data_IF_023603842086
#
_entry.id   IF_023603842086
#
_cell.length_a   1.000
_cell.length_b   1.000
_cell.length_c   1.000
_cell.angle_alpha   90.00
_cell.angle_beta   90.00
_cell.angle_gamma   90.00
#
_symmetry.space_group_name_H-M   'P 1'
#
loop_
_entity.id
_entity.type
_entity.pdbx_description
1 polymer ?
#
# COMPACT_ATOMS: atom_id res chain seq x y z
N UNK A 1 -6.70 3.33 22.64
CA UNK A 1 -7.01 4.68 23.16
C UNK A 1 -5.36 5.21 22.82
N UNK A 2 -5.25 6.44 21.91
CA UNK A 2 -3.79 6.83 22.43
C UNK A 2 -3.84 8.28 22.99
N UNK A 3 -3.42 9.22 23.53
CA UNK A 3 -3.40 10.51 24.04
C UNK A 3 -1.99 11.29 23.94
N UNK A 4 -2.27 12.82 23.83
CA UNK A 4 -1.69 13.70 23.93
C UNK A 4 -2.24 14.44 24.94
N UNK A 5 -0.88 15.22 25.62
CA UNK A 5 -1.03 16.16 26.52
C UNK A 5 -0.17 17.09 26.56
N UNK A 6 -0.54 18.49 26.70
CA UNK A 6 0.16 19.82 26.82
C UNK A 6 0.82 19.54 28.59
N UNK A 7 2.28 19.95 28.18
CA UNK A 7 2.93 20.53 29.53
C UNK A 7 1.90 20.85 30.46
N UNK A 8 2.22 19.93 31.41
CA UNK A 8 1.59 19.92 33.00
C UNK A 8 0.46 19.64 33.20
N UNK A 9 -0.47 19.02 32.17
CA UNK A 9 -1.68 18.64 31.69
C UNK A 9 -1.40 16.89 32.14
N UNK A 10 -1.76 15.91 32.95
CA UNK A 10 -1.67 14.57 33.59
C UNK A 10 -2.69 13.82 32.66
N UNK A 11 -1.72 12.81 31.53
CA UNK A 11 -2.82 11.83 30.94
C UNK A 11 -3.53 11.43 31.67
N UNK A 12 -4.72 10.98 31.19
CA UNK A 12 -5.84 9.88 31.70
C UNK A 12 -6.31 8.88 30.44
N UNK A 13 -5.47 8.83 29.50
CA UNK A 13 -5.24 7.22 28.81
C UNK A 13 -5.94 5.85 30.01
N UNK A 14 -5.13 5.30 30.24
CA UNK A 14 -5.60 4.26 31.26
C UNK A 14 -6.95 4.30 31.86
N UNK A 15 -7.53 5.57 32.23
CA UNK A 15 -8.94 5.91 32.59
C UNK A 15 -10.04 5.59 31.57
N UNK A 16 -9.86 6.01 30.66
CA UNK A 16 -10.86 6.30 29.21
C UNK A 16 -10.77 4.95 28.67
N UNK A 17 -9.99 4.17 29.16
CA UNK A 17 -10.28 2.67 28.30
C UNK A 17 -11.37 1.80 28.54
N UNK A 18 -11.52 1.00 27.79
CA UNK A 18 -12.93 0.14 27.85
C UNK A 18 -14.31 0.75 28.48
N UNK A 19 -14.50 2.15 27.72
CA UNK A 19 -15.63 2.33 28.43
C UNK A 19 -16.88 2.37 27.70
N UNK A 20 -18.20 1.99 28.10
CA UNK A 20 -19.63 1.13 27.53
C UNK A 20 -20.05 2.48 26.26
N UNK A 21 -20.03 1.71 25.67
CA UNK A 21 -20.99 2.82 24.64
C UNK A 21 -22.32 3.27 24.82
N UNK A 22 -22.64 2.12 25.80
CA UNK A 22 -24.22 2.44 26.18
C UNK A 22 -24.25 3.90 27.11
N UNK A 23 -23.31 4.13 27.96
CA UNK A 23 -24.02 5.18 28.20
C UNK A 23 -23.48 6.76 27.81
N UNK A 24 -22.98 6.76 26.80
CA UNK A 24 -22.91 7.44 25.67
C UNK A 24 -23.44 8.18 24.30
N UNK A 25 -24.54 8.06 24.24
CA UNK A 25 -26.06 7.76 23.54
C UNK A 25 -24.99 8.71 22.02
N UNK A 26 -25.28 9.85 22.77
CA UNK A 26 -24.60 10.87 21.90
C UNK A 26 -23.40 10.53 20.72
N UNK A 27 -22.64 9.81 21.38
CA UNK A 27 -21.23 9.73 20.74
C UNK A 27 -21.75 8.27 19.88
N UNK A 28 -22.23 7.47 20.11
CA UNK A 28 -23.46 6.42 18.92
C UNK A 28 -23.48 6.97 18.07
N UNK A 29 -24.35 8.11 17.74
CA UNK A 29 -25.39 8.33 17.17
C UNK A 29 -24.46 9.27 16.30
N UNK A 30 -23.18 10.37 16.73
CA UNK A 30 -22.24 11.17 16.25
C UNK A 30 -21.33 10.24 14.98
N UNK A 31 -20.72 9.41 15.47
CA UNK A 31 -20.20 8.01 15.01
C UNK A 31 -21.10 7.22 13.91
N UNK A 32 -22.28 6.98 14.29
CA UNK A 32 -23.31 6.33 12.50
C UNK A 32 -23.41 7.27 11.82
N UNK A 33 -23.44 8.99 12.33
CA UNK A 33 -23.90 9.55 10.95
C UNK A 33 -22.72 10.40 10.97
N UNK A 34 -21.78 10.33 11.15
CA UNK A 34 -20.37 10.92 10.78
C UNK A 34 -20.68 11.93 11.46
N UNK A 35 -21.26 12.57 11.97
CA UNK A 35 -20.81 14.28 12.51
C UNK A 35 -20.05 14.50 13.54
N UNK A 36 -19.34 15.68 13.32
CA UNK A 36 -18.60 16.03 15.07
C UNK A 36 -19.87 16.27 15.75
N UNK A 37 -18.68 16.37 17.12
CA UNK A 37 -19.21 16.27 18.66
C UNK A 37 -19.16 17.84 19.36
N UNK A 38 -19.87 18.63 19.97
CA UNK A 38 -19.45 19.83 20.22
C UNK A 38 -20.07 19.77 21.84
N UNK A 39 -19.31 20.21 22.59
CA UNK A 39 -19.61 20.55 24.31
C UNK A 39 -18.66 21.72 24.40
N UNK A 40 -19.74 22.83 24.23
CA UNK A 40 -19.43 24.65 24.33
C UNK A 40 -19.98 24.50 26.45
N UNK A 41 -21.08 23.83 26.87
CA UNK A 41 -21.71 24.00 27.94
C UNK A 41 -22.12 22.51 28.00
N UNK A 42 -21.31 22.57 29.48
CA UNK A 42 -21.52 21.13 30.20
C UNK A 42 -22.88 21.07 31.01
N UNK A 43 -23.43 22.68 31.67
CA UNK A 43 -25.04 23.06 32.46
C UNK A 43 -25.45 22.54 31.30
N UNK A 44 -25.59 22.73 30.64
CA UNK A 44 -26.85 22.39 29.16
C UNK A 44 -26.68 21.69 28.94
N UNK A 45 -25.44 20.45 28.55
CA UNK A 45 -25.51 19.10 28.63
C UNK A 45 -26.20 18.56 29.78
N UNK A 46 -26.18 18.93 31.23
CA UNK A 46 -26.43 17.57 31.96
C UNK A 46 -27.98 17.67 32.16
N UNK A 47 -29.28 18.45 31.63
CA UNK A 47 -30.53 19.00 31.52
C UNK A 47 -31.01 17.88 30.27
N UNK A 48 -29.94 17.26 30.03
CA UNK A 48 -30.38 16.25 28.67
C UNK A 48 -29.76 14.80 28.70
N UNK A 49 -28.49 15.33 29.19
CA UNK A 49 -27.62 14.07 29.18
C UNK A 49 -26.60 14.17 30.63
N UNK A 50 -27.17 13.80 32.02
CA UNK A 50 -26.38 14.15 33.24
C UNK A 50 -25.38 13.35 33.03
N UNK A 51 -25.27 12.21 33.06
CA UNK A 51 -23.99 11.36 33.44
C UNK A 51 -23.11 11.17 32.14
N UNK A 52 -23.19 12.00 31.04
CA UNK A 52 -22.00 12.07 30.23
C UNK A 52 -21.49 13.71 30.82
N UNK A 53 -22.64 14.37 31.01
CA UNK A 53 -22.29 15.92 31.87
C UNK A 53 -21.39 15.35 33.00
N UNK A 54 -21.38 14.73 33.79
CA UNK A 54 -20.85 13.89 35.33
C UNK A 54 -19.89 13.73 35.27
N UNK A 55 -19.38 13.14 34.05
CA UNK A 55 -18.07 11.72 33.56
C UNK A 55 -17.64 13.19 33.21
N UNK A 56 -17.64 13.82 32.33
CA UNK A 56 -16.76 15.62 31.85
C UNK A 56 -16.12 16.46 33.41
N UNK A 57 -17.34 16.55 33.75
CA UNK A 57 -16.85 17.18 35.14
C UNK A 57 -15.86 16.33 36.27
N UNK A 58 -15.49 14.74 36.19
CA UNK A 58 -14.64 14.53 36.80
C UNK A 58 -13.80 14.57 36.52
N UNK A 59 -13.44 14.70 35.05
CA UNK A 59 -11.82 14.68 34.30
C UNK A 59 -11.61 15.45 34.09
N UNK A 60 -12.47 16.94 34.62
CA UNK A 60 -12.55 18.47 34.63
C UNK A 60 -12.20 18.78 33.11
N UNK A 61 -12.91 18.19 32.34
CA UNK A 61 -13.16 19.21 30.55
C UNK A 61 -14.32 19.51 31.08
N UNK A 62 -14.57 20.87 30.21
CA UNK A 62 -15.30 21.72 30.48
C UNK A 62 -15.49 21.86 28.66
N UNK A 63 -15.22 21.62 28.08
CA UNK A 63 -15.49 22.13 26.77
C UNK A 63 -15.21 20.89 25.66
N UNK A 64 -15.50 20.66 24.81
CA UNK A 64 -15.02 19.45 24.19
C UNK A 64 -15.01 19.65 22.46
N UNK A 65 -14.03 19.22 21.36
CA UNK A 65 -14.67 18.73 20.07
C UNK A 65 -14.32 17.74 19.91
N UNK A 66 -15.07 16.98 18.87
CA UNK A 66 -14.70 15.65 18.49
C UNK A 66 -15.01 15.57 17.26
N UNK A 67 -14.41 14.63 16.63
CA UNK A 67 -14.85 14.55 15.00
C UNK A 67 -14.92 12.81 15.00
N UNK A 68 -15.58 12.21 14.13
CA UNK A 68 -15.76 10.87 14.26
C UNK A 68 -14.54 10.30 12.99
N UNK A 69 -14.38 9.53 13.07
CA UNK A 69 -13.80 8.25 11.99
C UNK A 69 -14.25 7.19 12.00
N UNK A 70 -14.88 7.16 10.70
CA UNK A 70 -15.53 5.17 10.71
C UNK A 70 -15.28 4.93 9.19
N UNK A 71 -14.44 3.84 9.17
CA UNK A 71 -13.83 2.48 8.08
C UNK A 71 -14.60 1.51 8.17
N UNK A 72 -15.05 0.51 7.68
CA UNK A 72 -15.26 -1.00 7.80
C UNK A 72 -14.34 -1.75 8.88
N UNK A 73 -13.29 -1.38 9.46
CA UNK A 73 -12.77 -1.88 10.58
C UNK A 73 -12.14 -1.29 11.72
N UNK A 74 -11.99 0.03 11.29
CA UNK A 74 -11.71 1.41 12.83
C UNK A 74 -13.29 2.25 12.43
N UNK A 75 -13.36 2.44 14.41
CA UNK A 75 -14.21 3.44 14.21
C UNK A 75 -13.89 3.62 15.48
N UNK A 76 -13.88 5.68 15.48
CA UNK A 76 -13.72 6.20 16.93
C UNK A 76 -13.86 7.69 16.59
N UNK A 77 -13.03 8.25 17.61
CA UNK A 77 -13.35 10.02 17.58
C UNK A 77 -11.56 10.26 17.44
N UNK A 78 -11.30 11.40 17.17
CA UNK A 78 -10.24 11.98 17.36
C UNK A 78 -11.24 13.60 18.38
N UNK A 79 -10.88 13.37 19.82
CA UNK A 79 -11.34 14.55 20.46
C UNK A 79 -9.90 15.80 20.71
N UNK A 80 -10.33 16.90 21.25
CA UNK A 80 -9.75 18.20 21.84
C UNK A 80 -10.68 18.42 23.12
N UNK A 81 -9.88 18.02 24.02
CA UNK A 81 -10.45 18.75 25.54
C UNK A 81 -9.75 20.08 26.09
N UNK A 82 -11.10 20.63 25.67
CA UNK A 82 -10.98 22.70 26.20
C UNK A 82 -9.47 23.19 25.07
N UNK A 83 -10.30 23.06 24.10
CA UNK A 83 -9.40 23.84 23.07
C UNK A 83 -9.45 25.38 23.36
N UNK A 84 -8.05 25.50 22.99
CA UNK A 84 -8.14 27.40 22.80
C UNK A 84 -8.41 27.96 21.54
N UNK A 85 -8.00 27.21 20.45
CA UNK A 85 -8.27 27.58 18.98
C UNK A 85 -9.29 26.85 18.28
N UNK A 86 -10.32 27.34 17.45
CA UNK A 86 -11.13 26.81 16.82
C UNK A 86 -11.73 26.32 17.73
N UNK A 87 -12.37 26.61 18.30
CA UNK A 87 -13.68 26.07 19.50
C UNK A 87 -14.84 25.79 19.12
N UNK A 88 -14.99 25.94 17.54
CA UNK A 88 -16.59 26.07 17.10
C UNK A 88 -16.33 25.24 15.44
N UNK A 89 -15.28 24.84 14.90
CA UNK A 89 -14.79 24.44 13.86
C UNK A 89 -14.21 22.80 14.03
N UNK A 90 -15.04 22.01 13.62
CA UNK A 90 -14.53 20.29 13.64
C UNK A 90 -13.63 20.43 12.13
N UNK A 91 -13.21 21.18 11.25
CA UNK A 91 -12.59 20.61 10.17
C UNK A 91 -11.35 20.27 10.02
N UNK A 92 -10.65 20.90 10.70
CA UNK A 92 -8.76 20.58 11.37
C UNK A 92 -9.50 19.03 11.52
N UNK A 93 -10.06 18.66 12.59
CA UNK A 93 -9.93 17.45 13.74
C UNK A 93 -10.70 16.45 12.32
N UNK A 94 -11.20 16.60 11.51
CA UNK A 94 -11.90 15.53 10.22
C UNK A 94 -10.41 15.23 9.54
N UNK A 95 -9.81 16.13 9.03
CA UNK A 95 -8.35 16.00 8.55
C UNK A 95 -7.13 15.34 9.02
N UNK A 96 -7.43 15.70 10.28
CA UNK A 96 -6.47 15.17 11.30
C UNK A 96 -7.05 13.05 11.60
N UNK A 97 -8.58 13.09 11.67
CA UNK A 97 -9.21 11.81 11.62
C UNK A 97 -8.45 11.32 10.42
N UNK A 98 -8.97 11.55 9.62
CA UNK A 98 -8.46 11.18 8.49
C UNK A 98 -7.01 10.63 7.67
N UNK A 99 -5.68 11.45 9.02
CA UNK A 99 -4.81 11.02 8.87
C UNK A 99 -4.73 9.93 10.05
N UNK A 100 -4.96 9.76 10.60
CA UNK A 100 -4.85 8.86 12.20
C UNK A 100 -5.40 7.64 10.99
N UNK A 101 -6.29 7.68 10.48
CA UNK A 101 -7.06 6.06 9.95
C UNK A 101 -6.39 5.83 8.46
N UNK A 102 -5.09 7.17 8.03
CA UNK A 102 -4.10 5.75 6.86
C UNK A 102 -3.63 5.53 7.87
N UNK A 103 -2.87 5.98 8.74
CA UNK A 103 -1.48 5.42 9.50
C UNK A 103 -2.32 4.21 10.26
N UNK A 104 -3.00 4.19 10.70
CA UNK A 104 -3.52 2.62 11.77
C UNK A 104 -4.42 1.52 10.39
N UNK A 105 -4.58 1.99 9.23
CA UNK A 105 -4.29 0.93 8.16
C UNK A 105 -3.23 0.39 7.92
N UNK A 106 -1.94 1.82 7.84
CA UNK A 106 -0.22 0.89 7.23
C UNK A 106 -0.28 0.28 8.86
N UNK A 107 -0.38 0.58 9.69
CA UNK A 107 0.04 -0.07 11.60
C UNK A 107 -0.70 -1.49 10.96
N UNK A 108 -1.72 -1.89 10.69
CA UNK A 108 -2.85 -3.02 11.02
C UNK A 108 -1.83 -4.04 9.97
N UNK A 109 -1.53 -3.32 8.67
CA UNK A 109 -1.51 -3.93 7.50
C UNK A 109 0.02 -4.39 7.90
N UNK A 110 1.27 -3.72 8.39
CA UNK A 110 1.85 -4.24 9.02
C UNK A 110 1.67 -5.20 9.99
N UNK A 111 0.91 -5.10 11.06
CA UNK A 111 0.81 -5.94 11.56
C UNK A 111 -0.21 -7.55 10.86
N UNK A 112 -0.53 -7.23 10.36
CA UNK A 112 -1.50 -8.36 9.73
C UNK A 112 0.11 -9.37 8.71
N UNK A 113 0.29 -8.39 8.13
CA UNK A 113 2.19 -9.04 7.34
C UNK A 113 2.86 -9.62 8.76
N UNK A 114 3.02 -8.90 9.80
CA UNK A 114 3.89 -9.39 11.01
C UNK A 114 3.18 -10.42 11.39
N UNK A 115 2.10 -10.41 11.42
CA UNK A 115 0.80 -11.81 12.49
C UNK A 115 0.40 -12.76 11.23
N UNK A 116 0.27 -12.22 9.72
CA UNK A 116 0.48 -13.94 8.86
C UNK A 116 2.00 -14.48 8.99
N UNK A 117 2.77 -13.61 9.29
CA UNK A 117 4.32 -14.02 9.34
C UNK A 117 4.60 -14.56 11.15
N UNK A 118 3.33 -14.35 11.83
CA UNK A 118 3.26 -15.14 13.61
C UNK A 118 2.42 -16.10 13.26
N UNK A 119 1.60 -16.72 12.38
CA UNK A 119 0.66 -17.48 12.82
C UNK A 119 0.53 -18.55 11.59
N UNK A 120 1.24 -18.26 10.79
CA UNK A 120 1.69 -19.57 9.95
C UNK A 120 2.45 -20.19 10.58
N UNK A 121 2.51 -21.62 11.10
CA UNK A 121 3.41 -22.08 11.54
C UNK A 121 4.34 -22.07 10.75
N UNK A 122 5.45 -21.43 11.15
CA UNK A 122 6.71 -20.98 10.63
C UNK A 122 7.53 -22.26 9.56
N UNK A 123 6.83 -22.50 8.27
CA UNK A 123 8.17 -23.59 7.57
C UNK A 123 9.54 -22.63 7.76
N UNK A 124 10.27 -23.34 7.79
CA UNK A 124 11.54 -22.87 8.18
C UNK A 124 12.11 -22.71 6.77
N UNK A 125 11.32 -23.12 5.73
CA UNK A 125 11.71 -23.09 4.12
C UNK A 125 11.16 -22.02 3.68
N UNK A 126 10.02 -21.73 4.14
CA UNK A 126 9.09 -20.31 3.52
C UNK A 126 9.91 -19.14 3.45
N UNK A 127 10.10 -18.72 1.93
CA UNK A 127 11.14 -17.28 2.05
C UNK A 127 10.23 -16.24 0.85
N UNK A 128 9.94 -15.11 1.46
CA UNK A 128 9.07 -14.11 0.97
C UNK A 128 9.94 -12.89 0.18
N UNK A 129 10.01 -12.55 -1.45
CA UNK A 129 10.80 -12.08 -2.26
C UNK A 129 9.80 -10.99 -2.48
N UNK A 130 9.96 -9.71 -2.37
CA UNK A 130 9.38 -8.83 -2.96
C UNK A 130 10.36 -8.07 -3.89
N UNK A 131 9.78 -7.62 -5.35
CA UNK A 131 10.45 -7.66 -6.25
C UNK A 131 10.42 -6.21 -7.20
N UNK A 132 8.85 -5.99 -6.64
CA UNK A 132 8.27 -4.68 -7.03
C UNK A 132 8.98 -3.36 -6.48
N UNK A 133 9.51 -2.23 -7.29
CA UNK A 133 10.23 -0.97 -6.53
C UNK A 133 11.57 -1.34 -5.87
N UNK A 134 12.00 -3.06 -5.80
CA UNK A 134 13.18 -3.42 -5.43
C UNK A 134 13.66 -4.73 -4.45
N UNK A 135 14.54 -4.94 -4.26
CA UNK A 135 14.55 -6.20 -3.58
C UNK A 135 14.48 -6.49 -2.30
N UNK A 136 13.41 -7.39 -1.82
CA UNK A 136 13.57 -7.30 -0.61
C UNK A 136 13.13 -9.01 0.01
N UNK A 137 14.08 -9.20 0.25
CA UNK A 137 14.29 -11.17 0.90
C UNK A 137 13.80 -11.41 2.39
N UNK A 138 12.76 -11.84 2.85
CA UNK A 138 12.52 -12.29 3.96
C UNK A 138 12.40 -13.49 4.43
N UNK A 139 13.12 -13.64 5.51
CA UNK A 139 13.03 -15.35 5.78
C UNK A 139 12.37 -15.29 7.39
N UNK A 140 12.31 -16.68 8.02
CA UNK A 140 12.48 -16.78 9.73
C UNK A 140 13.17 -15.91 9.87
N UNK A 141 15.00 -15.83 9.65
CA UNK A 141 15.89 -15.32 10.80
C UNK A 141 15.94 -13.73 10.22
N UNK A 142 15.26 -13.02 9.54
CA UNK A 142 15.72 -11.75 8.89
C UNK A 142 15.21 -11.46 7.46
N UNK A 143 15.50 -10.24 7.25
CA UNK A 143 15.19 -9.35 6.26
C UNK A 143 16.56 -8.77 5.37
N UNK A 144 16.37 -9.10 4.14
CA UNK A 144 17.53 -8.29 3.65
C UNK A 144 17.22 -8.13 2.82
N UNK A 145 17.63 -6.58 2.28
CA UNK A 145 17.20 -5.38 1.29
C UNK A 145 17.78 -5.57 -0.19
N UNK A 146 17.84 -4.91 -0.91
CA UNK A 146 18.69 -4.74 -2.18
C UNK A 146 20.19 -3.91 -1.79
N UNK A 147 19.99 -3.12 -1.05
CA UNK A 147 20.92 -2.11 -0.77
C UNK A 147 22.19 -2.84 0.24
N UNK A 148 22.16 -4.10 1.31
CA UNK A 148 22.68 -4.96 1.56
C UNK A 148 23.50 -6.14 0.62
N UNK A 149 22.97 -6.04 -0.72
CA UNK A 149 23.77 -6.93 -1.70
C UNK A 149 24.73 -5.43 -2.65
N UNK A 150 26.01 -5.44 -2.37
CA UNK A 150 26.43 -4.27 -2.51
C UNK A 150 27.12 -4.60 -4.11
N UNK A 151 27.40 -5.28 -4.66
CA UNK A 151 27.95 -6.03 -5.65
C UNK A 151 26.71 -6.06 -6.48
N UNK A 152 27.14 -5.74 -7.71
CA UNK A 152 25.72 -5.56 -8.80
C UNK A 152 25.64 -7.07 -9.71
N UNK A 153 26.69 -7.54 -9.90
CA UNK A 153 26.74 -9.18 -10.08
C UNK A 153 26.34 -9.91 -9.77
N UNK A 154 26.18 -9.81 -8.07
CA UNK A 154 25.94 -10.68 -6.79
C UNK A 154 24.51 -10.49 -6.94
N UNK A 155 23.59 -9.16 -7.08
CA UNK A 155 22.52 -8.73 -7.09
C UNK A 155 22.01 -9.32 -9.08
N UNK A 156 22.55 -9.08 -9.64
CA UNK A 156 21.44 -9.40 -10.87
C UNK A 156 21.30 -11.24 -10.86
N UNK A 157 22.66 -11.87 -10.08
CA UNK A 157 22.66 -13.47 -10.29
C UNK A 157 21.77 -13.89 -9.28
N UNK A 158 21.53 -13.39 -8.41
CA UNK A 158 20.12 -13.37 -7.63
C UNK A 158 18.41 -13.09 -7.94
N UNK A 159 18.57 -12.18 -8.51
CA UNK A 159 17.87 -11.90 -9.54
C UNK A 159 17.28 -12.86 -10.46
N UNK A 160 17.87 -13.56 -11.28
CA UNK A 160 18.06 -14.41 -12.46
C UNK A 160 17.07 -15.59 -11.94
N UNK A 161 18.26 -15.97 -11.20
CA UNK A 161 17.83 -16.98 -10.54
C UNK A 161 16.53 -17.23 -9.66
N UNK A 162 16.00 -16.09 -9.03
CA UNK A 162 14.74 -16.15 -8.35
C UNK A 162 13.79 -16.11 -9.41
N UNK A 163 13.53 -15.40 -10.69
CA UNK A 163 12.90 -15.24 -11.43
C UNK A 163 12.71 -16.24 -11.87
N UNK A 164 13.63 -17.05 -12.43
CA UNK A 164 13.32 -18.37 -12.70
C UNK A 164 13.53 -19.48 -11.52
N UNK A 165 13.03 -19.50 -10.73
CA UNK A 165 13.54 -20.25 -9.33
C UNK A 165 13.00 -21.72 -10.24
N UNK A 166 12.00 -21.64 -10.58
CA UNK A 166 11.82 -23.54 -11.19
C UNK A 166 13.05 -23.84 -12.63
N UNK A 167 13.49 -23.16 -12.50
CA UNK A 167 14.67 -23.82 -13.62
C UNK A 167 16.29 -23.94 -13.22
N UNK A 168 17.05 -24.46 -13.97
CA UNK A 168 18.63 -24.35 -13.53
C UNK A 168 19.62 -23.79 -15.00
N UNK A 169 20.17 -23.68 -14.93
CA UNK A 169 20.87 -22.97 -15.66
C UNK A 169 22.72 -23.20 -15.36
N UNK A 170 22.83 -23.38 -16.86
CA UNK A 170 24.59 -23.47 -16.76
C UNK A 170 25.73 -22.26 -16.52
N UNK A 171 27.05 -22.27 -16.01
CA UNK A 171 27.37 -21.80 -15.60
C UNK A 171 27.55 -20.26 -17.07
N UNK A 172 28.13 -20.92 -18.14
CA UNK A 172 27.91 -20.12 -18.84
C UNK A 172 26.60 -19.16 -19.57
N UNK A 173 25.53 -19.68 -19.28
CA UNK A 173 23.98 -19.08 -19.28
C UNK A 173 24.59 -17.97 -18.34
N UNK A 174 24.53 -18.31 -17.14
CA UNK A 174 24.95 -17.52 -15.88
C UNK A 174 25.74 -16.03 -16.17
N UNK A 175 26.90 -16.55 -16.76
CA UNK A 175 28.31 -15.48 -16.79
C UNK A 175 27.61 -14.56 -18.36
N UNK A 176 26.97 -14.69 -19.10
CA UNK A 176 26.23 -14.24 -19.75
C UNK A 176 25.32 -13.05 -19.06
N UNK A 177 24.61 -13.57 -18.26
CA UNK A 177 23.52 -12.26 -17.56
C UNK A 177 24.80 -11.43 -16.93
N UNK A 178 25.43 -11.79 -15.90
CA UNK A 178 26.72 -11.01 -15.10
C UNK A 178 27.12 -10.58 -15.60
N UNK A 179 27.85 -10.99 -16.90
CA UNK A 179 29.04 -9.74 -17.59
C UNK A 179 28.49 -10.14 -19.28
N UNK A 180 27.42 -9.44 -19.63
CA UNK A 180 27.50 -9.38 -21.52
C UNK A 180 28.42 -8.71 -22.20
N UNK A 181 28.61 -8.21 -21.64
CA UNK A 181 30.07 -7.39 -22.51
C UNK A 181 31.67 -7.85 -22.50
N UNK A 182 32.02 -8.82 -21.36
CA UNK A 182 33.21 -8.84 -21.24
C UNK A 182 33.38 -10.41 -21.96
N UNK A 183 34.52 -10.31 -22.08
CA UNK A 183 35.58 -11.67 -22.53
C UNK A 183 35.69 -12.22 -21.52
N UNK A 184 35.39 -13.08 -20.71
CA UNK A 184 35.85 -13.84 -19.47
C UNK A 184 37.26 -15.02 -20.20
N UNK A 185 38.07 -14.84 -19.24
CA UNK A 185 38.75 -16.05 -19.18
C UNK A 185 38.56 -17.20 -18.92
N UNK A 186 37.58 -17.14 -17.50
CA UNK A 186 37.02 -18.05 -17.16
C UNK A 186 35.84 -18.10 -16.16
N UNK A 187 34.71 -18.24 -17.11
CA UNK A 187 33.43 -17.95 -16.74
C UNK A 187 32.69 -18.99 -15.35
N UNK A 188 33.49 -20.16 -15.15
CA UNK A 188 33.65 -21.00 -14.25
C UNK A 188 33.55 -20.78 -12.64
N UNK A 189 34.97 -19.54 -13.40
CA UNK A 189 35.82 -18.92 -11.47
C UNK A 189 34.99 -18.18 -11.22
N UNK A 190 34.18 -16.64 -12.50
CA UNK A 190 33.51 -15.95 -12.09
C UNK A 190 32.39 -15.81 -11.57
N UNK A 191 31.64 -17.47 -11.78
CA UNK A 191 30.16 -17.37 -12.13
C UNK A 191 30.33 -17.85 -10.14
N UNK A 192 31.54 -19.02 -9.81
CA UNK A 192 31.51 -19.70 -8.55
C UNK A 192 31.58 -18.84 -7.46
N UNK A 193 32.74 -17.64 -7.43
CA UNK A 193 32.77 -16.39 -6.87
C UNK A 193 31.96 -15.71 -6.35
N UNK A 194 30.80 -15.04 -7.56
CA UNK A 194 29.90 -14.54 -7.30
C UNK A 194 28.98 -15.56 -6.57
N UNK A 195 28.65 -16.70 -6.74
CA UNK A 195 27.66 -17.79 -5.70
C UNK A 195 28.10 -17.64 -4.51
N UNK A 196 29.71 -17.97 -4.27
CA UNK A 196 30.37 -18.03 -2.95
C UNK A 196 29.75 -16.43 -2.35
N UNK A 197 30.35 -15.59 -2.83
CA UNK A 197 29.85 -13.95 -2.21
C UNK A 197 28.66 -14.00 -1.72
N UNK A 198 27.23 -14.25 -2.32
CA UNK A 198 25.80 -14.76 -2.34
C UNK A 198 25.87 -15.28 -0.94
N UNK A 199 25.60 -16.69 -1.25
CA UNK A 199 26.03 -17.34 0.06
C UNK A 199 26.44 -17.15 1.21
N UNK A 200 27.61 -16.18 1.62
CA UNK A 200 27.74 -15.48 2.60
C UNK A 200 27.06 -14.51 3.31
N UNK A 201 26.31 -13.56 1.98
CA UNK A 201 25.85 -12.27 1.94
C UNK A 201 24.02 -13.04 2.23
N UNK A 202 23.52 -14.02 2.39
CA UNK A 202 22.35 -14.66 2.50
C UNK A 202 22.83 -15.33 3.49
N UNK A 203 23.29 -16.21 4.28
CA UNK A 203 24.20 -16.72 5.53
C UNK A 203 23.47 -15.70 6.61
N UNK A 204 23.25 -14.24 6.71
CA UNK A 204 23.08 -13.20 7.62
C UNK A 204 21.74 -13.52 7.81
N UNK A 205 20.74 -13.95 6.85
CA UNK A 205 19.15 -14.58 6.84
C UNK A 205 18.84 -16.06 7.13
N UNK A 206 20.04 -16.73 7.09
CA UNK A 206 19.96 -18.37 6.90
C UNK A 206 19.67 -18.93 5.59
N UNK A 207 20.16 -18.20 4.86
CA UNK A 207 19.49 -18.77 3.76
C UNK A 207 20.71 -19.15 2.58
N UNK A 208 21.51 -19.47 3.18
CA UNK A 208 23.46 -20.43 2.79
C UNK A 208 23.63 -21.15 1.60
N UNK A 209 21.63 -21.84 1.72
CA UNK A 209 21.85 -23.15 1.24
C UNK A 209 20.70 -22.49 -0.03
N UNK A 210 20.37 -21.65 -0.35
CA UNK A 210 19.52 -20.70 -1.16
C UNK A 210 19.59 -20.95 -2.49
N UNK A 211 20.66 -20.60 -2.57
CA UNK A 211 21.51 -21.45 -4.33
C UNK A 211 22.43 -22.46 -4.14
N UNK A 212 22.14 -23.52 -4.79
CA UNK A 212 22.24 -24.95 -5.04
C UNK A 212 23.21 -24.89 -6.36
N UNK A 213 24.67 -25.84 -6.54
CA UNK A 213 25.21 -25.83 -7.31
C UNK A 213 25.00 -27.42 -7.48
N UNK A 214 25.24 -27.83 -8.99
CA UNK A 214 25.34 -29.49 -9.32
C UNK A 214 25.46 -29.39 -10.67
N UNK A 215 27.17 -30.36 -11.29
CA UNK A 215 27.15 -30.93 -12.49
C UNK A 215 27.04 -29.58 -13.34
N UNK A 216 28.19 -28.20 -12.64
CA UNK A 216 27.67 -27.35 -13.93
C UNK A 216 26.93 -26.37 -13.89
N UNK A 217 25.52 -26.58 -13.06
CA UNK A 217 24.47 -25.74 -13.71
C UNK A 217 24.22 -25.19 -12.23
N UNK A 218 23.69 -23.61 -11.75
CA UNK A 218 23.18 -23.40 -10.65
C UNK A 218 21.06 -23.34 -10.79
N UNK A 219 21.10 -23.49 -9.63
CA UNK A 219 19.46 -23.39 -9.25
C UNK A 219 18.92 -23.03 -7.99
N UNK A 220 17.76 -22.72 -7.74
CA UNK A 220 17.64 -22.33 -6.24
C UNK A 220 16.88 -23.46 -5.94
N UNK A 221 17.27 -23.94 -4.26
CA UNK A 221 16.87 -25.18 -3.65
C UNK A 221 16.01 -25.17 -3.51
N UNK A 222 15.64 -27.01 -4.29
CA UNK A 222 13.95 -27.06 -3.75
C UNK A 222 13.31 -27.29 -2.34
N UNK A 223 14.11 -27.20 -1.48
CA UNK A 223 13.81 -27.15 0.16
C UNK A 223 13.29 -26.07 0.42
N UNK A 224 13.30 -25.18 -0.42
CA UNK A 224 12.68 -24.02 -0.33
C UNK A 224 11.54 -23.52 -1.03
N UNK A 225 10.09 -22.91 -0.48
CA UNK A 225 8.90 -22.54 -0.64
C UNK A 225 9.19 -21.23 -0.92
N UNK A 226 9.41 -20.72 -2.20
CA UNK A 226 9.45 -19.06 -2.72
C UNK A 226 8.39 -18.47 -2.96
N UNK A 227 8.00 -17.74 -2.45
CA UNK A 227 7.00 -16.72 -2.42
C UNK A 227 7.05 -15.22 -2.84
N UNK A 228 6.67 -15.51 -4.33
CA UNK A 228 7.41 -13.86 -4.60
C UNK A 228 6.17 -13.19 -4.80
N UNK A 229 6.38 -11.35 -4.69
CA UNK A 229 5.28 -10.15 -4.94
C UNK A 229 4.88 -10.50 -6.11
N UNK A 230 5.45 -10.56 -7.62
CA UNK A 230 4.94 -11.09 -8.94
C UNK A 230 4.15 -12.09 -9.26
N UNK A 231 4.49 -13.32 -8.52
CA UNK A 231 4.01 -14.60 -8.90
C UNK A 231 2.11 -14.34 -7.91
N UNK A 232 1.84 -13.58 -6.89
CA UNK A 232 1.33 -13.66 -6.27
C UNK A 232 0.26 -11.90 -7.16
N UNK A 233 0.96 -11.09 -7.56
CA UNK A 233 0.21 -10.57 -8.81
C UNK A 233 -0.83 -11.03 -9.92
N UNK A 234 0.35 -11.94 -10.48
CA UNK A 234 0.15 -12.45 -11.72
C UNK A 234 -1.36 -13.45 -11.38
N UNK A 235 -1.24 -14.38 -9.92
CA UNK A 235 -2.42 -15.18 -9.48
C UNK A 235 -3.10 -14.34 -9.62
N UNK A 236 -3.67 -13.12 -8.76
CA UNK A 236 -4.56 -12.31 -8.30
C UNK A 236 -4.96 -12.04 -10.00
N UNK A 237 -4.21 -11.40 -10.91
CA UNK A 237 -4.83 -10.90 -12.38
C UNK A 237 -5.91 -12.32 -13.22
N UNK A 238 -5.01 -12.91 -12.86
CA UNK A 238 -5.64 -14.35 -13.05
C UNK A 238 -6.82 -14.47 -12.58
N UNK A 239 -7.28 -14.75 -11.36
CA UNK A 239 -8.06 -15.29 -10.75
C UNK A 239 -9.15 -13.72 -11.18
N UNK A 240 -8.70 -12.24 -11.55
CA UNK A 240 -9.69 -11.64 -11.44
C UNK A 240 -10.51 -11.70 -13.04
N UNK A 241 -9.75 -12.83 -14.03
CA UNK A 241 -10.55 -13.00 -15.07
C UNK A 241 -11.76 -13.59 -15.43
N UNK A 242 -11.82 -14.59 -14.02
CA UNK A 242 -13.02 -15.91 -13.78
C UNK A 242 -13.57 -15.25 -12.77
N UNK A 243 -13.37 -14.39 -11.68
CA UNK A 243 -14.38 -14.31 -10.44
C UNK A 243 -15.46 -13.39 -11.09
N UNK A 244 -16.63 -13.87 -10.42
CA UNK A 244 -17.80 -13.15 -10.60
C UNK A 244 -18.55 -12.89 -9.15
N UNK A 245 -17.48 -12.73 -8.48
CA UNK A 245 -18.28 -12.16 -7.16
C UNK A 245 -17.70 -10.96 -6.76
N UNK A 246 -18.71 -10.12 -6.33
CA UNK A 246 -18.21 -8.43 -6.65
C UNK A 246 -17.40 -8.44 -5.25
N UNK A 247 -17.33 -8.84 -4.16
CA UNK A 247 -16.67 -8.63 -2.78
C UNK A 247 -15.47 -9.48 -2.55
N UNK A 248 -15.43 -10.45 -3.66
CA UNK A 248 -13.55 -10.82 -4.18
C UNK A 248 -13.24 -10.23 -4.90
N UNK A 249 -13.73 -9.97 -5.76
CA UNK A 249 -13.06 -9.59 -7.05
C UNK A 249 -12.88 -8.08 -6.35
N UNK A 250 -13.32 -7.29 -5.77
CA UNK A 250 -13.12 -5.80 -5.01
C UNK A 250 -11.51 -6.30 -3.87
N UNK A 251 -11.69 -7.40 -3.78
CA UNK A 251 -10.76 -7.70 -2.31
C UNK A 251 -9.40 -8.44 -3.60
N UNK A 252 -9.27 -8.71 -4.36
CA UNK A 252 -8.62 -9.27 -5.72
C UNK A 252 -8.10 -7.81 -6.22
N UNK A 253 -8.85 -7.20 -6.48
CA UNK A 253 -8.11 -5.72 -7.05
C UNK A 253 -7.26 -5.14 -6.07
N UNK A 254 -7.78 -4.70 -4.78
CA UNK A 254 -6.79 -4.29 -4.14
C UNK A 254 -5.47 -4.82 -4.00
N UNK A 255 -5.40 -6.55 -3.72
CA UNK A 255 -4.88 -7.15 -3.25
C UNK A 255 -3.90 -6.98 -4.38
N UNK A 256 -4.19 -6.88 -5.88
CA UNK A 256 -3.10 -6.89 -6.78
C UNK A 256 -2.71 -5.47 -6.89
N UNK A 257 -3.15 -4.18 -6.76
CA UNK A 257 -3.11 -2.68 -6.80
C UNK A 257 -1.68 -2.49 -5.26
N UNK A 258 -1.90 -3.01 -4.27
CA UNK A 258 -0.87 -3.05 -3.16
C UNK A 258 0.22 -4.20 -3.53
N UNK A 259 0.08 -4.67 -4.32
CA UNK A 259 1.50 -5.48 -4.51
C UNK A 259 2.37 -4.69 -5.36
N UNK A 260 1.88 -3.86 -6.41
CA UNK A 260 2.75 -3.10 -7.19
C UNK A 260 3.14 -2.22 -6.38
N UNK A 261 4.58 -2.04 -6.36
CA UNK A 261 5.25 -0.82 -5.68
C UNK A 261 5.85 -0.03 -6.68
N UNK A 262 5.88 -0.26 -7.59
CA UNK A 262 6.64 -0.08 -9.04
C UNK A 262 7.33 -1.26 -9.77
N UNK A 263 8.39 -0.52 -10.30
CA UNK A 263 9.01 -1.03 -11.73
C UNK A 263 9.69 -1.96 -10.88
N UNK A 264 9.84 -3.65 -11.71
CA UNK A 264 10.66 -4.30 -10.91
C UNK A 264 12.22 -3.93 -11.26
N UNK A 265 12.84 -4.03 -10.03
CA UNK A 265 14.12 -3.76 -9.62
C UNK A 265 15.04 -3.04 -10.47
N UNK A 266 14.32 -1.52 -9.95
CA UNK A 266 14.41 -0.21 -10.74
C UNK A 266 15.96 0.23 -10.62
N UNK A 267 16.68 -0.42 -9.50
CA UNK A 267 18.07 -0.35 -9.90
C UNK A 267 19.16 -0.72 -11.38
N UNK A 268 18.37 -1.58 -12.05
CA UNK A 268 19.04 -2.28 -12.98
C UNK A 268 17.74 -2.35 -14.25
N UNK A 269 17.04 -1.13 -14.24
CA UNK A 269 16.22 -1.06 -15.07
C UNK A 269 16.26 -0.99 -17.14
N UNK A 270 18.05 -0.73 -17.29
CA UNK A 270 18.38 -0.76 -17.96
C UNK A 270 18.97 -1.69 -18.93
N UNK A 271 18.78 -2.96 -18.39
CA UNK A 271 19.06 -4.47 -18.56
C UNK A 271 17.82 -5.21 -19.06
N UNK A 272 18.08 -5.29 -20.35
CA UNK A 272 17.37 -6.08 -21.52
C UNK A 272 16.04 -6.84 -21.04
N UNK A 273 16.49 -7.77 -20.43
CA UNK A 273 15.67 -8.70 -19.97
C UNK A 273 14.66 -8.60 -18.77
N UNK A 274 15.26 -7.42 -18.07
CA UNK A 274 14.51 -6.83 -16.72
C UNK A 274 13.44 -5.65 -17.19
N UNK A 275 13.78 -5.07 -18.50
CA UNK A 275 13.13 -4.23 -18.90
C UNK A 275 11.73 -4.61 -19.70
N UNK A 276 12.19 -5.84 -20.36
CA UNK A 276 10.83 -6.61 -20.71
C UNK A 276 9.77 -6.70 -19.61
N UNK A 277 10.39 -7.64 -18.86
CA UNK A 277 9.33 -8.02 -17.72
C UNK A 277 8.58 -6.87 -17.08
N UNK A 278 9.45 -5.71 -16.51
CA UNK A 278 9.11 -4.62 -16.20
C UNK A 278 7.98 -3.88 -17.00
N UNK A 279 8.30 -3.83 -18.22
CA UNK A 279 6.77 -3.29 -19.33
C UNK A 279 5.91 -4.38 -19.41
N UNK A 280 5.87 -5.46 -19.21
CA UNK A 280 4.88 -6.84 -18.76
C UNK A 280 3.71 -6.27 -17.21
N UNK A 281 4.41 -6.25 -16.19
CA UNK A 281 3.87 -5.75 -14.88
C UNK A 281 3.24 -4.43 -15.00
N UNK A 282 4.06 -3.88 -15.46
CA UNK A 282 3.35 -2.24 -15.78
C UNK A 282 2.53 -1.92 -16.18
N UNK A 283 2.51 -2.94 -17.65
CA UNK A 283 0.93 -3.19 -18.15
C UNK A 283 -0.33 -3.70 -17.74
N UNK A 284 0.40 -4.75 -17.07
CA UNK A 284 -0.28 -5.49 -16.68
C UNK A 284 -1.48 -4.52 -15.26
N UNK A 285 -0.53 -3.98 -14.56
CA UNK A 285 -0.68 -3.26 -13.46
C UNK A 285 -2.00 -2.55 -13.83
N UNK A 286 -1.35 -1.47 -14.78
CA UNK A 286 -2.35 -0.10 -15.37
C UNK A 286 -3.56 -1.09 -16.10
N UNK A 287 -3.69 -2.27 -16.52
CA UNK A 287 -4.80 -2.87 -16.98
C UNK A 287 -6.03 -3.12 -15.99
N UNK A 288 -5.66 -3.43 -14.84
CA UNK A 288 -5.82 -4.14 -13.75
C UNK A 288 -6.22 -2.54 -13.00
N UNK A 289 -5.90 -1.61 -12.25
CA UNK A 289 -6.32 -0.41 -11.85
C UNK A 289 -7.31 0.11 -12.52
N UNK A 290 -7.36 -0.22 -14.16
CA UNK A 290 -8.11 1.02 -14.83
C UNK A 290 -9.47 -0.31 -15.09
N UNK A 291 -9.26 -1.30 -14.43
CA UNK A 291 -10.54 -2.09 -14.40
C UNK A 291 -11.34 -2.02 -12.90
N UNK A 292 -10.62 -1.77 -11.97
CA UNK A 292 -10.76 -1.33 -10.91
C UNK A 292 -11.58 0.10 -10.56
N UNK A 293 -10.45 1.47 -11.21
CA UNK A 293 -11.18 3.24 -11.08
C UNK A 293 -12.46 2.86 -11.83
N UNK A 294 -12.81 2.49 -12.81
CA UNK A 294 -14.26 1.71 -13.38
C UNK A 294 -15.68 1.37 -12.94
N UNK A 295 -14.92 -0.07 -12.05
CA UNK A 295 -15.51 -0.63 -11.08
C UNK A 295 -16.35 0.55 -9.69
N UNK A 296 -15.33 1.48 -9.69
CA UNK A 296 -15.29 2.19 -8.26
C UNK A 296 -16.20 3.88 -9.21
N UNK A 297 -16.08 4.20 -10.44
CA UNK A 297 -17.00 4.93 -10.84
C UNK A 297 -18.32 4.70 -10.85
N UNK A 298 -18.45 3.30 -11.18
CA UNK A 298 -20.02 2.62 -11.35
C UNK A 298 -20.62 2.97 -9.88
N UNK A 299 -20.09 2.62 -8.84
CA UNK A 299 -20.37 2.53 -7.56
C UNK A 299 -20.67 4.09 -6.90
N UNK A 300 -20.73 4.50 -7.78
CA UNK A 300 -20.19 6.20 -7.63
C UNK A 300 -19.36 6.30 -6.16
N UNK A 301 -18.15 5.81 -5.59
CA UNK A 301 -17.29 5.95 -4.83
C UNK A 301 -16.03 6.58 -5.65
N UNK A 302 -16.59 7.63 -5.91
CA UNK A 302 -15.72 8.88 -7.04
C UNK A 302 -14.18 9.41 -6.14
N UNK A 303 -14.70 9.38 -4.70
CA UNK A 303 -12.99 9.55 -4.20
C UNK A 303 -11.65 8.57 -4.51
N UNK A 304 -12.48 7.09 -4.16
CA UNK A 304 -11.53 5.92 -4.33
C UNK A 304 -11.27 5.90 -5.47
N UNK A 305 -11.71 6.08 -6.73
CA UNK A 305 -11.70 6.12 -7.73
C UNK A 305 -10.40 7.49 -8.21
N UNK A 306 -10.96 8.55 -7.76
CA UNK A 306 -9.65 9.19 -8.51
C UNK A 306 -8.40 9.35 -7.53
N UNK A 307 -8.52 9.00 -5.83
CA UNK A 307 -7.45 8.67 -5.50
C UNK A 307 -6.55 7.45 -6.53
N UNK A 308 -7.59 6.18 -6.63
CA UNK A 308 -6.20 5.15 -7.32
C UNK A 308 -6.04 5.42 -8.72
N UNK A 309 -6.70 6.61 -9.57
CA UNK A 309 -6.19 6.66 -10.92
C UNK A 309 -4.89 7.51 -11.11
N UNK A 310 -5.22 8.51 -9.85
CA UNK A 310 -4.12 9.73 -9.92
C UNK A 310 -2.39 8.74 -9.03
N UNK A 311 -2.85 7.66 -8.27
CA UNK A 311 -1.76 6.44 -7.81
C UNK A 311 -1.11 6.07 -8.92
N UNK A 312 -1.80 4.92 -9.80
CA UNK A 312 -1.73 4.64 -11.20
C UNK A 312 -0.69 5.64 -12.38
N UNK A 313 -1.16 7.01 -12.13
CA UNK A 313 -0.38 7.74 -13.26
C UNK A 313 0.83 8.18 -13.03
N UNK A 314 1.20 7.76 -11.52
CA UNK A 314 2.83 7.59 -11.27
C UNK A 314 3.52 6.98 -11.92
N UNK A 315 3.23 6.17 -12.64
CA UNK A 315 4.07 5.04 -13.01
C UNK A 315 3.46 5.52 -14.87
N UNK A 316 2.40 6.22 -15.27
CA UNK A 316 2.47 6.57 -16.96
C UNK A 316 1.65 7.66 -16.53
N UNK A 317 1.85 8.51 -16.62
CA UNK A 317 1.60 10.03 -16.05
C UNK A 317 0.54 10.43 -17.52
N UNK A 318 1.14 9.84 -19.13
CA UNK A 318 0.35 9.98 -19.87
C UNK A 318 -0.61 9.11 -20.72
N UNK A 319 -1.17 8.32 -19.71
CA UNK A 319 -2.34 6.95 -19.44
C UNK A 319 -3.77 7.56 -20.01
N UNK A 320 -3.92 8.16 -21.29
CA UNK A 320 -5.49 8.65 -21.58
C UNK A 320 -6.85 8.11 -20.65
N UNK A 321 -6.63 7.19 -20.65
CA UNK A 321 -7.88 6.66 -19.77
C UNK A 321 -8.19 6.70 -17.93
N UNK A 322 -6.83 6.80 -17.68
CA UNK A 322 -6.88 6.82 -16.65
C UNK A 322 -6.45 8.84 -15.92
N UNK A 323 -6.37 9.49 -16.83
CA UNK A 323 -6.60 10.99 -16.59
C UNK A 323 -7.98 11.51 -17.08
N UNK A 324 -8.44 11.06 -17.85
CA UNK A 324 -9.90 10.63 -17.95
C UNK A 324 -11.01 10.17 -16.55
N UNK A 325 -10.64 8.96 -16.06
CA UNK A 325 -11.60 8.54 -14.84
C UNK A 325 -11.19 10.01 -14.10
N UNK A 326 -9.56 10.34 -13.71
CA UNK A 326 -9.64 11.28 -12.27
C UNK A 326 -10.21 12.10 -12.70
N UNK A 327 -10.28 13.21 -13.68
CA UNK A 327 -10.89 14.28 -14.01
C UNK A 327 -12.16 14.31 -14.20
N UNK A 328 -13.26 13.23 -14.37
CA UNK A 328 -14.17 12.89 -14.16
C UNK A 328 -15.09 12.82 -12.62
N UNK A 329 -13.97 12.04 -11.96
CA UNK A 329 -14.26 11.85 -10.78
C UNK A 329 -14.21 12.62 -9.49
N UNK A 330 -13.47 14.20 -10.15
CA UNK A 330 -13.35 15.28 -9.30
C UNK A 330 -14.29 16.22 -9.85
N UNK A 331 -15.05 15.68 -11.12
CA UNK A 331 -16.15 16.63 -11.39
C UNK A 331 -17.49 16.04 -10.97
N UNK A 332 -17.69 14.67 -10.61
CA UNK A 332 -18.81 14.25 -9.45
C UNK A 332 -18.45 14.27 -8.11
N UNK A 333 -17.58 15.20 -7.78
CA UNK A 333 -17.56 15.13 -6.15
C UNK A 333 -17.82 16.76 -6.44
N UNK A 334 -17.95 17.21 -7.32
CA UNK A 334 -18.44 19.09 -7.48
C UNK A 334 -17.45 19.54 -7.34
N UNK A 335 -15.46 19.32 -7.56
CA UNK A 335 -15.12 19.98 -7.59
C UNK A 335 -14.48 20.35 -9.30
N UNK A 336 -15.52 21.23 -10.04
CA UNK A 336 -15.43 21.25 -11.20
C UNK A 336 -14.20 22.25 -11.59
N UNK A 337 -13.77 23.52 -10.86
CA UNK A 337 -12.58 24.38 -10.93
C UNK A 337 -11.10 23.33 -10.76
N UNK A 338 -11.00 22.20 -9.98
CA UNK A 338 -9.97 21.93 -10.00
C UNK A 338 -10.00 20.54 -11.26
N UNK A 339 -11.23 19.76 -11.50
CA UNK A 339 -11.44 19.52 -13.31
C UNK A 339 -11.11 19.83 -14.41
N UNK A 340 -11.08 21.17 -14.43
CA UNK A 340 -11.31 21.87 -15.12
C UNK A 340 -9.80 22.27 -15.83
N UNK A 341 -9.01 22.59 -14.13
CA UNK A 341 -7.39 23.12 -14.27
C UNK A 341 -6.43 21.48 -14.49
N UNK A 342 -6.93 20.20 -14.17
CA UNK A 342 -6.41 19.33 -14.50
C UNK A 342 -6.82 18.80 -15.85
N UNK A 343 -7.77 19.10 -16.24
CA UNK A 343 -8.17 18.69 -18.06
C UNK A 343 -6.86 19.46 -18.55
N UNK A 344 -7.28 21.10 -18.56
CA UNK A 344 -6.32 21.90 -19.16
C UNK A 344 -4.79 20.85 -19.44
N UNK A 345 -4.20 20.58 -17.97
CA UNK A 345 -2.92 19.93 -18.08
C UNK A 345 -2.73 18.61 -18.86
N UNK A 346 -3.68 18.12 -18.38
CA UNK A 346 -3.59 16.90 -19.57
C UNK A 346 -4.34 16.60 -20.66
N UNK A 347 -4.38 17.71 -21.33
CA UNK A 347 -5.20 17.80 -23.11
C UNK A 347 -4.30 17.21 -23.80
N UNK A 348 -3.28 17.63 -23.77
CA UNK A 348 -2.31 16.57 -25.06
C UNK A 348 -1.88 15.07 -24.66
N UNK A 349 -2.13 14.65 -23.75
CA UNK A 349 -2.26 13.27 -23.37
C UNK A 349 -3.59 12.36 -23.43
N UNK A 350 -4.89 13.47 -23.73
CA UNK A 350 -6.23 12.69 -24.18
C UNK A 350 -6.12 12.08 -25.15
N UNK A 351 -6.87 11.20 -25.73
CA UNK A 351 -7.18 10.47 -27.03
C UNK A 351 -8.44 11.49 -26.99
N UNK A 352 -8.94 11.34 -28.13
CA UNK A 352 -10.07 12.78 -28.54
C UNK A 352 -11.56 12.21 -28.26
N UNK A 353 -11.41 10.19 -27.90
CA UNK A 353 -12.80 9.80 -27.50
C UNK A 353 -12.60 10.00 -26.29
N UNK A 354 -12.15 10.48 -25.32
CA UNK A 354 -11.88 10.66 -23.78
C UNK A 354 -11.95 12.20 -23.48
N UNK A 355 -11.47 13.20 -24.32
CA UNK A 355 -11.84 14.27 -24.05
C UNK A 355 -13.29 14.57 -24.57
N UNK A 356 -13.99 13.82 -25.37
CA UNK A 356 -15.23 14.06 -25.97
C UNK A 356 -15.94 13.48 -24.21
N UNK A 357 -16.02 12.56 -23.94
CA UNK A 357 -16.65 12.04 -22.69
C UNK A 357 -16.41 13.03 -21.50
N UNK A 358 -15.09 13.33 -21.22
CA UNK A 358 -15.01 14.89 -20.04
C UNK A 358 -15.66 16.04 -20.73
N UNK A 359 -16.18 16.66 -21.72
CA UNK A 359 -16.61 17.47 -22.00
C UNK A 359 -18.28 17.21 -21.90
N UNK A 360 -18.47 15.94 -22.47
CA UNK A 360 -20.14 15.72 -22.72
C UNK A 360 -20.75 15.77 -20.94
N UNK A 361 -19.62 15.26 -20.18
CA UNK A 361 -19.94 14.89 -18.42
C UNK A 361 -19.89 15.91 -17.68
N UNK A 362 -18.66 17.01 -17.72
CA UNK A 362 -18.94 17.85 -17.09
C UNK A 362 -18.80 19.59 -17.48
N UNK A 363 -19.42 19.28 -18.72
CA UNK A 363 -19.68 20.27 -19.93
C UNK A 363 -18.38 22.08 -19.71
N UNK A 364 -17.16 20.80 -19.89
CA UNK A 364 -16.12 21.71 -19.90
C UNK A 364 -15.72 22.10 -20.95
N UNK A 365 -15.46 23.66 -21.57
CA UNK A 365 -14.83 23.83 -22.80
C UNK A 365 -13.86 23.80 -23.28
#
# INVERSE_FOLDING_TARGET
TYEWCSDGIPAQRDMLQCLPMEKFPRWKKALKANKPLMISDLDGLAKSYPDEAAFFREYGVTTLLAAPFSKRINQGFIAVDDPTRYTDDPVFLFIASYAVVLELNEIKQQQSIRAATKASKYNPEDVHINFFGGMEIISPKGTLTGEDIKADQCYLLLAYLILNHKKKFSIDTLAEIICPYDELDSPYKVVNNIVYRLRRTLSVIGLEKLIIGKNGTFQIGPDFNIHTDFDRFESACIQLKTEEKPDMRHSLYHSAIDLYKGQLLPRFEHELWLMQLSMYYQSLYLQITKGYVRLKMDCKDYILAQKTAIDALRFDPKDSELNMYAILAMGFQGNLSMAQTYYTAAKPYLALEHAEVIKKYLHIK
#
